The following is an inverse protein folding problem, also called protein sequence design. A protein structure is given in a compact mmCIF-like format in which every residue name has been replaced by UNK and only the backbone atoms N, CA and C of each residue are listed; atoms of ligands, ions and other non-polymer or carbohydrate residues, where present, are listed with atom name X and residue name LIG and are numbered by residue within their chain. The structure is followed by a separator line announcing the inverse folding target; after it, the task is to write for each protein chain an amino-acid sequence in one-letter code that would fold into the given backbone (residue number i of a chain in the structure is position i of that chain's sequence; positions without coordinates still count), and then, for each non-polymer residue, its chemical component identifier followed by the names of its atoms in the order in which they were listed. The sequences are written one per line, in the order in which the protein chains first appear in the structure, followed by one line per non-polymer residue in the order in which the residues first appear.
data_IF_658369359531
#
_entry.id   IF_658369359531
#
_cell.length_a   1.000
_cell.length_b   1.000
_cell.length_c   1.000
_cell.angle_alpha   90.00
_cell.angle_beta   90.00
_cell.angle_gamma   90.00
#
_symmetry.space_group_name_H-M   'P 1'
#
loop_
_entity.id
_entity.type
_entity.pdbx_description
1 polymer ?
#
# COMPACT_ATOMS: atom_id res chain seq x y z
N UNK A 1 -4.15 -11.32 -23.45
CA UNK A 1 -5.41 -10.07 -23.35
C UNK A 1 -5.00 -10.07 -21.86
N UNK A 2 -5.20 -10.83 -20.46
CA UNK A 2 -4.69 -10.71 -19.69
C UNK A 2 -3.31 -10.38 -18.69
N UNK A 3 -2.34 -11.20 -19.49
CA UNK A 3 -0.78 -11.09 -19.59
C UNK A 3 -0.78 -8.91 -19.73
N UNK A 4 -1.03 -8.95 -21.14
CA UNK A 4 -0.55 -7.83 -21.27
C UNK A 4 -1.19 -6.56 -20.40
N UNK A 5 -2.70 -6.79 -19.96
CA UNK A 5 -3.73 -5.72 -19.28
C UNK A 5 -2.55 -5.47 -17.68
N UNK A 6 -2.07 -6.79 -17.32
CA UNK A 6 -1.35 -7.01 -15.90
C UNK A 6 -0.10 -6.50 -15.82
N UNK A 7 0.82 -6.25 -17.26
CA UNK A 7 1.85 -5.73 -17.75
C UNK A 7 1.88 -4.13 -17.32
N UNK A 8 0.72 -3.67 -18.51
CA UNK A 8 0.11 -2.37 -18.49
C UNK A 8 -0.28 -1.83 -17.44
N UNK A 9 -0.75 -2.45 -16.42
CA UNK A 9 -1.14 -1.85 -15.07
C UNK A 9 0.18 -1.83 -14.08
N UNK A 10 1.25 -2.85 -13.87
CA UNK A 10 2.44 -2.55 -13.62
C UNK A 10 2.71 -1.40 -13.98
N UNK A 11 3.11 -0.92 -14.91
CA UNK A 11 3.30 -0.09 -16.02
C UNK A 11 2.76 1.50 -15.34
N UNK A 12 1.90 1.43 -15.37
CA UNK A 12 0.90 2.32 -14.89
C UNK A 12 1.46 2.72 -13.17
N UNK A 13 1.03 1.34 -12.58
CA UNK A 13 1.05 1.37 -11.06
C UNK A 13 2.71 2.12 -11.15
N UNK A 14 3.31 1.74 -11.80
CA UNK A 14 5.06 2.33 -11.09
C UNK A 14 5.52 3.45 -11.99
N UNK A 15 5.05 4.07 -12.67
CA UNK A 15 4.92 5.25 -13.37
C UNK A 15 5.39 6.81 -12.15
N UNK A 16 6.51 7.30 -12.71
CA UNK A 16 6.10 8.36 -11.53
C UNK A 16 5.68 9.51 -11.46
N UNK A 17 5.11 10.06 -12.05
CA UNK A 17 3.95 10.85 -12.05
C UNK A 17 2.89 10.12 -10.66
N UNK A 18 2.46 8.97 -11.16
CA UNK A 18 0.87 8.36 -10.10
C UNK A 18 1.50 7.94 -8.51
N UNK A 19 2.96 7.79 -8.14
CA UNK A 19 3.44 7.37 -6.87
C UNK A 19 2.64 8.29 -6.18
N UNK A 20 2.21 9.60 -5.95
CA UNK A 20 1.78 10.29 -5.19
C UNK A 20 0.06 9.82 -4.75
N UNK A 21 -0.37 9.59 -5.73
CA UNK A 21 -1.84 8.86 -5.79
C UNK A 21 -1.95 7.62 -5.03
N UNK A 22 -1.06 7.08 -5.86
CA UNK A 22 -1.17 5.52 -5.18
C UNK A 22 -0.03 5.68 -3.96
N UNK A 23 0.74 6.34 -3.50
CA UNK A 23 0.99 6.10 -1.58
C UNK A 23 -0.26 6.23 -0.96
N UNK A 24 -0.66 6.97 -1.07
CA UNK A 24 -2.53 7.65 -0.92
C UNK A 24 -3.04 6.27 -0.79
N UNK A 25 -3.42 5.98 -1.58
CA UNK A 25 -4.20 4.46 -1.62
C UNK A 25 -3.76 3.49 -0.88
N UNK A 26 -2.65 3.23 -1.27
CA UNK A 26 -2.09 2.21 -0.25
C UNK A 26 -2.00 2.53 1.35
N UNK A 27 -1.82 3.79 1.73
CA UNK A 27 -1.82 4.18 2.93
C UNK A 27 -3.43 4.12 3.60
N UNK A 28 -4.66 4.43 2.69
CA UNK A 28 -5.67 4.15 3.22
C UNK A 28 -5.89 2.70 3.39
N UNK A 29 -5.19 1.45 1.98
CA UNK A 29 -6.01 0.38 2.42
C UNK A 29 -5.26 -0.27 3.06
N UNK A 30 -3.76 -0.33 3.55
CA UNK A 30 -3.11 -1.17 4.24
C UNK A 30 -3.04 -0.40 5.78
N UNK A 31 -3.12 0.65 6.30
CA UNK A 31 -3.06 1.06 7.56
C UNK A 31 -4.39 2.41 7.95
N UNK A 32 -4.86 2.99 7.26
CA UNK A 32 -5.72 3.77 8.08
C UNK A 32 -6.95 3.69 8.23
N UNK A 33 -7.86 2.55 6.67
CA UNK A 33 -8.99 2.14 6.89
C UNK A 33 -9.21 0.92 7.81
N UNK A 34 -9.09 0.97 8.77
CA UNK A 34 -9.26 0.08 9.66
C UNK A 34 -8.69 0.35 11.30
N UNK A 35 -8.00 -0.38 11.78
CA UNK A 35 -8.09 0.24 13.84
C UNK A 35 -7.75 1.38 13.81
N UNK A 36 -7.03 2.02 12.91
CA UNK A 36 -6.33 3.58 12.76
C UNK A 36 -7.29 4.36 13.29
N UNK A 37 -8.70 4.13 12.09
CA UNK A 37 -9.88 5.22 11.69
C UNK A 37 -10.60 4.82 12.82
N UNK A 38 -10.56 3.67 13.62
CA UNK A 38 -11.53 2.88 14.56
C UNK A 38 -11.04 3.43 16.16
N UNK A 39 -9.32 3.78 16.19
CA UNK A 39 -9.26 4.26 17.28
C UNK A 39 -9.41 5.97 17.21
N UNK A 40 -9.29 6.80 15.95
CA UNK A 40 -9.73 8.10 15.84
C UNK A 40 -10.91 8.58 16.04
N UNK A 41 -12.02 7.47 15.56
CA UNK A 41 -13.02 7.60 15.94
C UNK A 41 -13.74 7.31 17.36
N UNK A 42 -13.02 6.50 18.01
CA UNK A 42 -12.92 6.28 19.47
C UNK A 42 -12.64 7.58 20.34
N UNK A 43 -11.55 8.59 19.61
CA UNK A 43 -10.96 9.76 20.00
C UNK A 43 -10.30 9.27 20.84
N UNK A 44 -9.11 8.38 20.99
CA UNK A 44 -8.04 7.91 21.32
C UNK A 44 -6.67 8.61 20.59
N UNK A 45 -7.12 8.90 19.03
CA UNK A 45 -6.21 9.61 18.29
C UNK A 45 -6.95 11.09 17.98
N UNK A 46 -6.16 12.15 17.77
CA UNK A 46 -6.20 13.66 17.32
C UNK A 46 -6.71 13.64 16.09
N UNK A 47 -7.19 14.60 15.36
CA UNK A 47 -6.71 14.92 13.81
C UNK A 47 -5.33 15.42 13.67
N UNK A 48 -4.82 15.48 13.94
CA UNK A 48 -3.31 16.36 14.25
C UNK A 48 -2.72 14.86 14.04
N UNK A 49 -2.81 14.02 14.83
CA UNK A 49 -2.13 12.51 14.95
C UNK A 49 -2.46 11.68 13.54
N UNK A 50 -3.37 12.00 13.36
CA UNK A 50 -4.21 11.08 11.62
C UNK A 50 -2.79 12.03 11.16
N UNK A 51 -3.37 13.21 10.97
CA UNK A 51 -2.39 13.85 9.83
C UNK A 51 -0.88 13.28 9.55
N UNK A 52 -0.23 13.44 11.07
CA UNK A 52 1.11 12.92 11.19
C UNK A 52 1.27 11.27 10.86
N UNK A 53 0.67 10.49 11.48
CA UNK A 53 0.64 8.96 11.34
C UNK A 53 0.13 8.82 9.62
N UNK A 54 -0.81 9.28 8.80
CA UNK A 54 -0.86 9.52 7.29
C UNK A 54 0.14 10.26 6.45
N UNK A 55 0.86 10.91 7.01
CA UNK A 55 1.83 11.81 6.22
C UNK A 55 3.45 10.72 6.25
N UNK A 56 3.47 10.00 7.42
CA UNK A 56 4.31 9.54 7.65
C UNK A 56 4.35 7.85 6.85
N UNK A 57 2.82 7.43 6.89
CA UNK A 57 3.28 6.25 6.08
C UNK A 57 3.11 6.81 4.47
N UNK A 58 2.57 7.63 4.09
CA UNK A 58 2.59 8.02 2.69
C UNK A 58 3.61 8.13 1.73
N UNK A 59 5.08 9.17 3.36
CA UNK A 59 6.03 9.43 2.35
C UNK A 59 7.02 7.91 2.60
N UNK A 60 6.54 6.96 3.04
CA UNK A 60 7.29 5.89 3.20
C UNK A 60 6.89 5.04 2.24
N UNK A 61 5.66 4.83 1.73
CA UNK A 61 5.60 3.90 0.92
C UNK A 61 5.93 4.74 -0.55
N UNK A 62 5.75 5.96 -0.62
CA UNK A 62 6.32 6.86 -2.04
C UNK A 62 7.80 6.28 -1.82
N UNK A 63 8.72 6.75 -1.23
CA UNK A 63 9.90 6.06 -0.95
C UNK A 63 10.30 4.75 -1.48
N UNK A 64 9.52 3.54 -1.11
CA UNK A 64 9.51 2.36 -1.47
C UNK A 64 9.57 2.17 -2.80
N UNK A 65 7.80 2.66 -3.68
CA UNK A 65 7.63 2.87 -5.02
C UNK A 65 8.63 3.33 -6.06
N UNK A 66 9.09 4.31 -5.62
CA UNK A 66 10.03 5.12 -5.75
C UNK A 66 11.51 4.37 -6.07
N UNK A 67 11.79 3.87 -4.96
CA UNK A 67 13.13 2.50 -4.80
C UNK A 67 12.79 1.24 -6.40
N UNK A 68 11.71 0.97 -5.90
CA UNK A 68 11.05 0.12 -6.87
C UNK A 68 10.92 0.40 -8.29
N UNK A 69 10.73 1.20 -8.47
CA UNK A 69 10.48 2.46 -10.22
C UNK A 69 11.80 2.65 -10.90
N UNK A 70 12.37 2.98 -10.10
CA UNK A 70 14.37 3.16 -10.43
C UNK A 70 14.95 2.14 -10.34
N UNK A 71 14.52 0.78 -10.27
CA UNK A 71 15.71 -0.81 -10.69
C UNK A 71 16.45 -0.51 -9.06
N UNK A 72 16.39 0.01 -8.35
CA UNK A 72 17.26 0.22 -7.03
C UNK A 72 17.08 -0.50 -5.96
N UNK A 73 16.88 -1.94 -6.56
CA UNK A 73 16.64 -3.30 -5.72
C UNK A 73 17.67 -3.87 -4.82
N UNK A 74 19.14 -3.77 -4.92
CA UNK A 74 20.18 -3.93 -3.96
C UNK A 74 19.90 -3.16 -2.42
N UNK A 75 19.60 -1.25 -2.99
CA UNK A 75 18.98 -0.42 -1.77
C UNK A 75 17.95 -0.74 -0.85
N UNK A 76 16.40 -1.81 -1.67
CA UNK A 76 15.55 -2.29 -1.05
C UNK A 76 15.82 -3.73 -0.34
N UNK A 77 16.62 -4.64 -1.18
CA UNK A 77 17.28 -5.48 -0.06
C UNK A 77 17.66 -5.43 1.23
N UNK A 78 18.94 -4.76 0.67
CA UNK A 78 19.61 -4.04 2.05
C UNK A 78 18.13 -3.56 3.24
N UNK A 79 17.85 -2.78 2.95
CA UNK A 79 16.47 -2.28 4.01
C UNK A 79 15.48 -2.82 4.08
N UNK A 80 15.34 -3.74 3.68
CA UNK A 80 14.53 -5.06 3.95
C UNK A 80 15.15 -6.04 5.22
N UNK A 81 15.99 -6.27 4.47
CA UNK A 81 17.34 -6.88 5.21
C UNK A 81 17.60 -6.82 7.18
N UNK A 82 17.47 -5.57 7.04
CA UNK A 82 17.65 -5.00 8.26
C UNK A 82 16.66 -4.62 9.10
N UNK A 83 15.59 -4.65 8.29
CA UNK A 83 13.91 -4.31 9.32
C UNK A 83 13.60 -5.52 9.32
N UNK A 84 13.65 -6.62 8.53
CA UNK A 84 13.45 -8.26 8.99
C UNK A 84 14.06 -8.98 10.06
N UNK A 85 15.01 -8.04 11.02
CA UNK A 85 15.99 -8.03 12.06
C UNK A 85 14.87 -8.39 13.39
N UNK A 86 14.18 -7.25 13.15
CA UNK A 86 13.15 -6.79 14.25
C UNK A 86 11.76 -8.09 13.93
N UNK A 87 10.90 -8.22 14.96
CA UNK A 87 9.51 -8.59 14.95
C UNK A 87 9.43 -10.56 14.80
N UNK A 88 10.95 -11.14 14.70
CA UNK A 88 11.04 -12.49 14.79
C UNK A 88 10.12 -13.12 15.87
N UNK A 89 9.53 -12.55 16.98
CA UNK A 89 8.34 -13.02 17.66
C UNK A 89 6.97 -12.95 16.96
N UNK A 90 6.75 -12.08 16.14
CA UNK A 90 5.65 -12.21 15.61
C UNK A 90 4.86 -13.65 15.19
N UNK A 91 3.65 -13.68 15.11
CA UNK A 91 2.99 -14.35 13.96
C UNK A 91 3.60 -14.61 12.67
N UNK A 92 3.63 -15.58 12.38
CA UNK A 92 3.96 -15.79 10.85
C UNK A 92 2.61 -14.76 9.52
N UNK A 93 3.20 -13.81 8.98
CA UNK A 93 2.28 -13.52 8.04
C UNK A 93 1.58 -14.22 7.34
N UNK A 94 0.24 -13.79 7.13
CA UNK A 94 -1.02 -14.28 6.47
C UNK A 94 -1.10 -13.57 5.08
N UNK A 95 -1.48 -14.28 3.99
CA UNK A 95 -1.92 -13.01 2.39
C UNK A 95 -3.23 -12.73 3.01
N UNK A 96 -3.49 -11.56 3.31
CA UNK A 96 -5.19 -11.15 2.92
C UNK A 96 -5.16 -10.64 1.68
N UNK A 97 -6.29 -11.54 1.01
CA UNK A 97 -6.50 -11.07 -0.60
C UNK A 97 -7.86 -10.83 -0.86
N UNK A 98 -8.83 -11.37 0.22
CA UNK A 98 -10.28 -11.39 0.01
C UNK A 98 -10.37 -9.87 -0.76
N UNK A 99 -10.41 -8.73 -0.56
CA UNK A 99 -11.14 -7.39 -0.95
C UNK A 99 -10.50 -7.20 -2.36
N UNK A 100 -8.98 -7.72 -2.45
CA UNK A 100 -8.13 -7.65 -3.79
C UNK A 100 -9.40 -8.37 -5.08
N UNK A 101 -9.59 -9.87 -4.79
CA UNK A 101 -10.16 -10.39 -5.32
C UNK A 101 -12.00 -10.39 -5.55
N UNK A 102 -12.36 -9.71 -4.72
CA UNK A 102 -13.73 -8.77 -4.32
C UNK A 102 -13.87 -7.98 -5.45
N UNK A 103 -12.45 -6.96 -5.71
CA UNK A 103 -12.85 -5.48 -6.29
C UNK A 103 -12.77 -5.98 -7.96
N UNK A 104 -11.46 -6.89 -8.29
CA UNK A 104 -11.30 -7.75 -9.58
C UNK A 104 -13.01 -8.20 -9.84
N UNK A 105 -13.47 -9.41 -9.10
CA UNK A 105 -14.68 -9.92 -9.50
C UNK A 105 -15.65 -8.47 -9.80
N UNK A 106 -15.98 -7.80 -9.04
CA UNK A 106 -17.09 -6.69 -9.08
C UNK A 106 -16.64 -6.08 -10.77
N UNK A 107 -15.33 -5.81 -10.31
CA UNK A 107 -15.38 -5.26 -11.69
C UNK A 107 -15.60 -5.89 -13.27
N UNK A 108 -15.35 -7.30 -13.20
CA UNK A 108 -15.29 -7.83 -14.50
C UNK A 108 -16.87 -8.56 -14.11
N UNK A 109 -17.85 -8.48 -13.01
CA UNK A 109 -19.10 -8.93 -13.17
C UNK A 109 -20.06 -7.66 -13.67
N UNK A 110 -20.04 -6.13 -13.21
CA UNK A 110 -20.63 -5.36 -13.25
C UNK A 110 -19.92 -3.87 -14.23
N UNK A 111 -18.71 -3.75 -14.80
CA UNK A 111 -18.11 -2.99 -15.26
C UNK A 111 -17.00 -1.78 -14.42
N UNK A 112 -16.74 -0.77 -14.93
CA UNK A 112 -16.45 0.33 -13.90
C UNK A 112 -17.53 0.54 -13.05
N UNK A 113 -17.42 0.30 -11.60
CA UNK A 113 -18.14 1.34 -10.96
C UNK A 113 -18.08 2.40 -10.59
N UNK A 114 -17.03 3.06 -11.00
CA UNK A 114 -16.58 4.49 -11.15
C UNK A 114 -16.40 5.26 -12.43
#
# INVERSE_FOLDING_TARGET
MFKELNSSSKERLLKRDNIDVISKAIAHYIFRNGPIEDMHAGGQLSENDMKTLNKYMVNRIAGLLTTIADNNWLNLELLLSYYGLFGTEWDKAEPDTYEIDFVLKTYLKYGNLW
#
